data_IF_416112199132
#
_entry.id   IF_416112199132
#
_cell.length_a   1.000
_cell.length_b   1.000
_cell.length_c   1.000
_cell.angle_alpha   90.00
_cell.angle_beta   90.00
_cell.angle_gamma   90.00
#
_symmetry.space_group_name_H-M   'P 1'
#
loop_
_entity.id
_entity.type
_entity.pdbx_description
1 polymer ?
#
# COMPACT_ATOMS: atom_id res chain seq x y z
N UNK A 1 -39.54 -15.85 -16.14
CA UNK A 1 -39.07 -14.87 -14.92
C UNK A 1 -37.71 -15.07 -14.41
N UNK A 2 -38.12 -16.13 -13.95
CA UNK A 2 -36.60 -17.21 -13.13
C UNK A 2 -35.39 -17.12 -13.95
N UNK A 3 -35.77 -17.44 -15.51
CA UNK A 3 -34.19 -17.52 -16.21
C UNK A 3 -33.52 -15.95 -16.40
N UNK A 4 -34.24 -14.81 -16.38
CA UNK A 4 -33.49 -13.15 -16.33
C UNK A 4 -33.50 -13.17 -15.24
N UNK A 5 -33.60 -13.49 -14.25
CA UNK A 5 -32.81 -13.21 -12.76
C UNK A 5 -31.53 -13.84 -12.71
N UNK A 6 -31.43 -15.50 -13.15
CA UNK A 6 -30.18 -16.12 -13.46
C UNK A 6 -29.56 -15.00 -13.67
N UNK A 7 -29.47 -14.68 -15.18
CA UNK A 7 -28.93 -14.13 -16.03
C UNK A 7 -28.60 -12.90 -15.41
N UNK A 8 -29.07 -11.94 -14.65
CA UNK A 8 -28.65 -10.92 -14.04
C UNK A 8 -27.62 -10.79 -12.85
N UNK A 9 -27.76 -12.23 -11.87
CA UNK A 9 -26.77 -12.62 -10.80
C UNK A 9 -25.15 -13.28 -11.85
N UNK A 10 -25.74 -13.60 -12.84
CA UNK A 10 -24.46 -14.46 -13.45
C UNK A 10 -23.45 -12.84 -14.22
N UNK A 11 -24.22 -12.34 -14.96
CA UNK A 11 -23.76 -10.89 -15.14
C UNK A 11 -22.86 -10.05 -14.06
N UNK A 12 -23.66 -10.10 -12.34
CA UNK A 12 -23.37 -9.26 -11.71
C UNK A 12 -21.88 -9.81 -11.15
N UNK A 13 -22.32 -11.15 -10.93
CA UNK A 13 -20.78 -12.37 -10.87
C UNK A 13 -19.53 -11.95 -11.38
N UNK A 14 -19.69 -12.11 -12.64
CA UNK A 14 -18.60 -11.87 -13.76
C UNK A 14 -18.39 -10.20 -14.19
N UNK A 15 -18.93 -9.18 -13.19
CA UNK A 15 -18.73 -8.04 -13.51
C UNK A 15 -17.73 -7.50 -12.26
N UNK A 16 -18.37 -8.65 -10.87
CA UNK A 16 -17.27 -8.41 -9.48
C UNK A 16 -16.22 -8.89 -9.90
N UNK A 17 -15.70 -10.18 -10.65
CA UNK A 17 -14.88 -11.01 -10.47
C UNK A 17 -13.76 -10.31 -11.56
N UNK A 18 -14.29 -9.69 -13.16
CA UNK A 18 -13.52 -8.49 -13.32
C UNK A 18 -12.80 -7.27 -13.00
N UNK A 19 -13.65 -6.47 -11.97
CA UNK A 19 -13.22 -5.99 -11.04
C UNK A 19 -12.16 -6.25 -9.91
N UNK A 20 -12.33 -7.52 -9.22
CA UNK A 20 -11.27 -7.97 -8.46
C UNK A 20 -10.08 -8.25 -9.22
N UNK A 21 -10.17 -8.91 -10.75
CA UNK A 21 -8.84 -9.13 -11.20
C UNK A 21 -8.37 -7.58 -11.96
N UNK A 22 -9.06 -7.05 -11.99
CA UNK A 22 -8.52 -5.60 -12.19
C UNK A 22 -7.61 -5.23 -11.22
N UNK A 23 -8.34 -5.27 -10.12
CA UNK A 23 -7.43 -4.64 -9.08
C UNK A 23 -6.30 -5.23 -8.32
N UNK A 24 -6.32 -6.82 -8.53
CA UNK A 24 -5.44 -7.78 -8.39
C UNK A 24 -4.15 -7.51 -9.13
N UNK A 25 -4.52 -7.13 -10.53
CA UNK A 25 -3.03 -7.28 -11.50
C UNK A 25 -2.56 -5.82 -11.31
N UNK A 26 -3.58 -4.81 -10.51
CA UNK A 26 -2.79 -3.76 -10.76
C UNK A 26 -2.04 -3.10 -9.51
N UNK A 27 -2.53 -3.93 -8.23
CA UNK A 27 -1.52 -3.80 -7.00
C UNK A 27 -0.97 -5.19 -6.80
N UNK A 28 -0.55 -5.90 -7.77
CA UNK A 28 0.26 -6.67 -7.68
C UNK A 28 1.60 -6.24 -8.48
N UNK A 29 1.53 -5.41 -9.61
CA UNK A 29 2.78 -4.71 -9.93
C UNK A 29 3.53 -4.03 -9.21
N UNK A 30 2.86 -3.42 -7.85
CA UNK A 30 3.23 -2.71 -7.15
C UNK A 30 3.97 -3.31 -5.84
N UNK A 31 3.45 -4.69 -5.55
CA UNK A 31 3.83 -5.33 -4.73
C UNK A 31 5.43 -6.33 -5.53
N UNK A 32 4.95 -6.48 -6.45
CA UNK A 32 6.50 -7.26 -7.24
C UNK A 32 7.64 -5.90 -7.24
N UNK A 33 7.38 -4.68 -7.19
CA UNK A 33 8.41 -3.77 -7.14
C UNK A 33 9.40 -3.54 -5.90
N UNK A 34 8.37 -3.29 -4.94
CA UNK A 34 8.72 -4.03 -3.39
C UNK A 34 9.76 -4.74 -3.46
N UNK A 35 9.06 -6.18 -3.45
CA UNK A 35 9.66 -7.57 -3.37
C UNK A 35 11.02 -7.21 -4.07
N UNK A 36 11.39 -6.87 -5.48
CA UNK A 36 12.12 -6.96 -5.95
C UNK A 36 13.71 -5.96 -5.59
N UNK A 37 12.51 -4.61 -5.10
CA UNK A 37 13.56 -3.68 -4.07
C UNK A 37 14.10 -4.30 -2.81
N UNK A 38 13.59 -5.24 -2.45
CA UNK A 38 13.36 -5.71 -0.94
C UNK A 38 14.63 -6.99 -1.23
N UNK A 39 14.27 -7.69 -2.32
CA UNK A 39 15.43 -8.82 -2.38
C UNK A 39 16.53 -8.17 -2.65
N UNK A 40 16.63 -7.21 -3.05
CA UNK A 40 18.18 -6.81 -4.00
C UNK A 40 18.63 -6.08 -2.49
N UNK A 41 18.03 -5.30 -1.52
CA UNK A 41 18.62 -4.91 -0.53
C UNK A 41 19.27 -6.18 0.52
N UNK A 42 18.45 -7.04 0.47
CA UNK A 42 18.57 -8.33 1.37
C UNK A 42 19.99 -8.72 0.74
N UNK A 43 20.04 -8.87 -0.27
CA UNK A 43 21.40 -9.33 -0.94
C UNK A 43 22.68 -8.65 -0.62
N UNK A 44 22.34 -7.12 -0.80
CA UNK A 44 22.94 -6.16 -0.90
C UNK A 44 23.72 -6.36 1.14
N UNK A 45 22.67 -6.56 1.77
CA UNK A 45 22.40 -6.49 3.23
C UNK A 45 23.48 -7.68 4.11
N UNK A 46 23.62 -8.61 3.40
CA UNK A 46 25.08 -9.65 3.49
C UNK A 46 26.11 -9.24 3.61
N UNK A 47 26.39 -8.71 3.05
CA UNK A 47 27.71 -8.00 2.69
C UNK A 47 28.50 -7.46 4.34
N UNK A 48 29.07 -7.47 5.20
CA UNK A 48 28.81 -7.03 6.41
C UNK A 48 28.71 -5.26 6.67
N UNK A 49 29.95 -4.82 5.57
CA UNK A 49 30.23 -3.02 5.00
C UNK A 49 28.77 -2.69 4.52
N UNK A 50 27.90 -3.43 4.08
CA UNK A 50 26.86 -2.83 3.38
C UNK A 50 25.76 -3.13 4.20
N UNK A 51 25.96 -4.30 4.87
CA UNK A 51 24.50 -3.92 6.23
C UNK A 51 24.22 -3.10 6.45
N UNK A 52 25.30 -1.98 7.58
CA UNK A 52 25.09 -1.17 7.99
C UNK A 52 23.89 0.34 6.90
N UNK A 53 24.22 0.17 6.06
CA UNK A 53 23.66 1.20 4.99
C UNK A 53 22.29 0.05 4.26
N UNK A 54 21.97 -1.32 4.26
CA UNK A 54 21.19 -2.06 4.20
C UNK A 54 19.83 -1.73 4.93
N UNK A 55 20.36 -2.19 6.28
CA UNK A 55 19.06 -1.93 6.96
C UNK A 55 18.07 -0.60 7.56
N UNK A 56 18.92 0.01 7.36
CA UNK A 56 18.09 1.09 7.08
C UNK A 56 17.35 2.04 6.00
N UNK A 57 18.14 1.23 4.77
CA UNK A 57 17.82 1.38 3.44
C UNK A 57 16.03 0.34 3.44
N UNK A 58 15.95 -0.79 4.06
CA UNK A 58 14.77 -1.59 4.21
C UNK A 58 13.85 -0.99 4.60
N UNK A 59 14.43 -0.68 5.97
CA UNK A 59 13.24 0.00 6.71
C UNK A 59 12.55 1.28 6.26
N UNK A 60 13.15 2.12 5.46
CA UNK A 60 12.92 3.29 4.64
C UNK A 60 11.63 2.94 3.23
N UNK A 61 12.42 1.77 2.69
CA UNK A 61 11.49 0.88 1.45
C UNK A 61 10.66 0.50 2.49
N UNK A 62 10.53 -0.42 3.10
CA UNK A 62 9.52 -1.03 3.47
C UNK A 62 8.38 -0.17 4.02
N UNK A 63 9.02 1.19 5.13
CA UNK A 63 8.04 2.05 4.97
C UNK A 63 7.26 2.80 4.26
N UNK A 64 8.07 3.10 2.95
CA UNK A 64 7.17 3.98 1.96
C UNK A 64 6.22 3.53 1.42
N UNK A 65 6.71 2.13 0.99
CA UNK A 65 5.36 0.85 0.30
C UNK A 65 4.64 0.94 0.97
N UNK A 66 4.66 0.50 2.40
CA UNK A 66 3.39 0.61 3.42
C UNK A 66 2.68 1.87 3.86
N UNK A 67 3.18 3.04 3.59
CA UNK A 67 2.61 4.13 3.39
C UNK A 67 1.93 4.53 2.54
N UNK A 68 2.79 4.25 1.01
CA UNK A 68 1.83 4.19 -0.19
C UNK A 68 0.72 3.43 -0.33
N UNK A 69 0.45 2.39 0.24
CA UNK A 69 -0.63 1.39 0.45
C UNK A 69 -2.02 2.38 1.23
N UNK A 70 -1.21 2.83 2.11
CA UNK A 70 -2.26 3.55 3.01
C UNK A 70 -3.11 5.12 2.10
N UNK A 71 -1.39 5.75 1.69
CA UNK A 71 -2.44 6.94 1.05
C UNK A 71 -3.09 6.37 -0.11
N UNK A 72 -2.70 5.29 -1.15
CA UNK A 72 -3.21 5.00 -2.20
C UNK A 72 -5.16 4.58 -2.03
N UNK A 73 -4.92 4.20 -0.76
CA UNK A 73 -6.48 3.95 -0.14
C UNK A 73 -7.54 5.11 -0.27
N UNK A 74 -6.86 6.49 0.32
CA UNK A 74 -7.30 7.17 0.34
C UNK A 74 -7.52 8.05 -1.59
N UNK A 75 -6.44 7.94 -2.15
CA UNK A 75 -6.04 8.29 -3.42
C UNK A 75 -7.21 7.52 -4.62
N UNK A 76 -7.60 6.23 -4.45
CA UNK A 76 -8.62 5.73 -5.42
C UNK A 76 -9.86 6.13 -5.22
N UNK A 77 -10.37 6.92 -4.17
CA UNK A 77 -11.75 7.72 -4.27
C UNK A 77 -11.26 8.83 -5.21
N UNK A 78 -10.42 9.16 -5.62
CA UNK A 78 -10.26 10.70 -6.35
C UNK A 78 -9.34 10.68 -7.40
N UNK A 79 -8.55 9.33 -7.84
CA UNK A 79 -7.59 9.63 -9.00
C UNK A 79 -7.39 7.89 -9.32
N UNK A 80 -6.95 8.09 -10.65
CA UNK A 80 -6.49 6.70 -11.16
C UNK A 80 -5.58 6.32 -10.28
N UNK A 81 -4.91 4.62 -10.46
CA UNK A 81 -4.25 4.45 -10.40
C UNK A 81 -2.37 4.96 -10.79
N UNK A 82 -2.60 5.29 -12.29
CA UNK A 82 -1.43 5.71 -11.74
C UNK A 82 -0.78 7.33 -11.86
N UNK A 83 -1.92 8.08 -11.68
CA UNK A 83 -2.16 9.13 -10.76
C UNK A 83 -1.98 9.32 -9.65
N UNK A 84 -2.22 8.22 -8.40
CA UNK A 84 -1.74 7.81 -7.46
C UNK A 84 -0.31 7.51 -6.84
N UNK A 85 0.07 6.87 -8.10
CA UNK A 85 1.33 6.57 -8.40
C UNK A 85 2.54 7.79 -8.06
N UNK A 86 2.38 8.51 -8.92
CA UNK A 86 2.87 9.78 -9.29
C UNK A 86 2.52 10.85 -7.98
N UNK A 87 1.32 10.63 -7.27
CA UNK A 87 1.10 11.97 -6.22
C UNK A 87 1.55 11.00 -4.74
N UNK A 88 1.62 9.90 -4.48
CA UNK A 88 2.56 9.51 -3.66
C UNK A 88 3.96 9.52 -3.41
N UNK A 89 4.52 9.34 -4.97
CA UNK A 89 5.90 9.63 -5.43
C UNK A 89 6.64 10.81 -4.58
N UNK A 90 5.60 12.11 -5.54
CA UNK A 90 5.94 13.83 -4.90
C UNK A 90 5.76 13.96 -3.70
N UNK A 91 5.08 13.35 -2.38
CA UNK A 91 4.62 13.23 -1.24
C UNK A 91 5.63 11.67 -0.71
N UNK A 92 6.33 11.47 -0.76
CA UNK A 92 6.80 10.55 -0.65
C UNK A 92 7.53 10.58 0.80
N UNK A 93 8.09 11.29 1.05
CA UNK A 93 8.25 11.46 2.96
C UNK A 93 7.03 11.63 3.92
N UNK A 94 5.76 12.03 3.34
CA UNK A 94 4.61 11.18 4.24
C UNK A 94 4.32 10.09 3.80
N UNK A 95 4.47 9.49 2.83
CA UNK A 95 4.43 7.95 2.93
C UNK A 95 5.49 6.93 3.92
N UNK A 96 6.81 7.65 3.86
CA UNK A 96 7.51 7.07 4.67
C UNK A 96 7.29 7.34 6.30
N UNK A 97 7.06 8.72 6.57
CA UNK A 97 6.94 8.75 7.78
C UNK A 97 5.05 7.72 8.50
N UNK A 98 4.17 8.06 7.40
CA UNK A 98 3.16 7.62 7.71
C UNK A 98 3.73 6.13 8.05
N UNK A 99 3.90 5.43 7.23
CA UNK A 99 3.79 4.05 7.39
C UNK A 99 5.62 3.48 8.01
N UNK A 100 6.19 4.42 8.56
CA UNK A 100 7.18 4.28 9.47
C UNK A 100 6.39 4.03 10.98
N UNK A 101 5.96 5.14 10.81
CA UNK A 101 4.79 5.10 12.15
C UNK A 101 3.57 3.95 12.49
N UNK A 102 3.09 3.61 11.23
CA UNK A 102 2.18 2.31 11.27
C UNK A 102 3.07 1.20 11.58
N UNK A 103 4.51 0.83 11.19
CA UNK A 103 5.35 -0.24 11.04
C UNK A 103 6.19 -0.15 12.74
N UNK A 104 5.81 1.00 13.27
CA UNK A 104 6.94 0.70 14.87
C UNK A 104 5.32 0.72 15.69
N UNK A 105 4.06 0.73 15.49
CA UNK A 105 2.99 0.77 16.26
C UNK A 105 2.94 -0.55 16.06
N UNK A 106 2.86 -1.06 14.65
CA UNK A 106 2.62 -2.79 14.55
C UNK A 106 3.71 -3.65 14.80
N UNK A 107 5.21 -3.53 15.15
CA UNK A 107 6.20 -3.58 15.86
C UNK A 107 5.54 -4.49 17.61
N UNK A 108 4.18 -3.88 17.81
CA UNK A 108 3.86 -3.68 19.39
C UNK A 108 2.86 -5.28 19.26
N UNK A 109 3.05 -6.22 19.91
CA UNK A 109 1.99 -7.54 19.42
C UNK A 109 1.02 -7.29 20.25
N UNK A 110 -0.38 -7.54 19.99
CA UNK A 110 -1.69 -7.15 20.47
C UNK A 110 -2.41 -5.60 20.13
N UNK A 111 -1.67 -4.87 21.18
CA UNK A 111 -1.69 -3.48 21.02
C UNK A 111 -1.40 -2.70 19.55
N UNK A 112 -0.96 -2.78 18.85
CA UNK A 112 -0.14 -2.21 17.72
C UNK A 112 -0.97 -3.25 16.38
N UNK A 113 -1.31 -4.04 16.31
CA UNK A 113 -1.78 -4.71 15.20
C UNK A 113 -3.31 -4.37 15.27
N UNK A 114 -4.35 -3.48 16.34
CA UNK A 114 -5.48 -2.73 16.68
C UNK A 114 -5.76 -1.26 16.64
N UNK A 115 -4.34 -0.43 16.94
CA UNK A 115 -4.23 0.72 16.74
C UNK A 115 -3.69 1.32 15.51
N UNK A 116 -2.79 0.66 14.74
CA UNK A 116 -1.80 0.59 13.92
C UNK A 116 -3.02 1.21 12.74
N UNK A 117 -3.94 0.44 12.12
CA UNK A 117 -4.76 0.77 11.25
C UNK A 117 -5.70 1.79 11.44
N UNK A 118 -6.40 1.93 12.42
CA UNK A 118 -6.86 2.87 12.56
C UNK A 118 -6.17 4.44 12.98
N UNK A 119 -5.13 4.49 13.14
CA UNK A 119 -4.55 5.72 13.34
C UNK A 119 -4.24 5.98 11.90
N UNK A 120 -3.49 4.55 10.96
CA UNK A 120 -2.48 5.29 9.97
C UNK A 120 -3.94 5.69 8.86
N UNK A 121 -5.16 5.42 9.14
CA UNK A 121 -6.62 5.58 8.11
C UNK A 121 -7.27 7.20 8.52
N UNK A 122 -6.79 7.20 10.00
CA UNK A 122 -7.25 8.65 10.48
C UNK A 122 -6.28 9.72 9.98
N UNK A 123 -5.12 9.06 10.05
CA UNK A 123 -4.18 10.48 9.88
C UNK A 123 -3.80 10.45 8.22
N UNK A 124 -3.95 9.18 7.33
CA UNK A 124 -4.10 9.79 5.68
C UNK A 124 -4.78 10.55 5.59
N UNK A 125 -6.30 10.22 6.32
CA UNK A 125 -6.91 11.14 5.73
C UNK A 125 -7.31 12.63 6.16
N UNK A 126 -6.83 13.16 7.56
CA UNK A 126 -6.70 14.26 7.55
C UNK A 126 -5.28 15.12 6.66
N UNK A 127 -4.37 13.92 6.45
CA UNK A 127 -3.07 14.85 5.86
C UNK A 127 -3.75 15.63 4.78
N UNK A 128 -4.47 14.67 3.78
CA UNK A 128 -4.91 14.92 2.36
C UNK A 128 -5.91 16.24 2.49
N UNK A 129 -6.85 16.23 3.70
CA UNK A 129 -8.03 17.20 3.72
C UNK A 129 -6.85 18.55 4.28
N UNK A 130 -5.74 18.54 4.52
CA UNK A 130 -5.29 19.81 5.08
C UNK A 130 -4.25 19.97 3.76
N UNK A 131 -3.99 19.73 3.24
CA UNK A 131 -2.77 19.87 2.09
C UNK A 131 -3.51 19.68 0.99
N UNK A 132 -5.08 20.33 0.38
CA UNK A 132 -5.49 20.60 -0.41
C UNK A 132 -4.92 21.74 -1.26
#
# INVERSE_FOLDING_TARGET
>A
MENNQQNIVSSVRLSFLRSMARSVRINSRNMIRELILTILLLIAGLIPILSVIALPSLFLVQAYFTGFGILDYYLERHQTFSQSVTTVYDHKWAAISLGGIFMLLFAVPVIGVILAPYLATVTGTKYFIKNK
#
